data_IF_289570719723
#
_entry.id   IF_289570719723
#
_cell.length_a   1.000
_cell.length_b   1.000
_cell.length_c   1.000
_cell.angle_alpha   90.00
_cell.angle_beta   90.00
_cell.angle_gamma   90.00
#
_symmetry.space_group_name_H-M   'P 1'
#
loop_
_entity.id
_entity.type
_entity.pdbx_description
1 polymer ?
#
# COMPACT_ATOMS: atom_id res chain seq x y z
N UNK A 1 -8.07 -13.53 13.94
CA UNK A 1 -7.95 -13.16 12.66
C UNK A 1 -7.22 -11.81 12.71
N UNK A 2 -6.18 -12.02 10.98
CA UNK A 2 -5.45 -10.67 10.73
C UNK A 2 -6.28 -9.68 10.00
N UNK A 3 -6.48 -8.31 10.58
CA UNK A 3 -6.94 -7.03 10.29
C UNK A 3 -7.43 -6.82 9.37
N UNK A 4 -6.40 -7.15 8.22
CA UNK A 4 -6.73 -7.19 6.90
C UNK A 4 -7.97 -8.20 6.34
N UNK A 5 -7.82 -9.25 6.72
CA UNK A 5 -8.92 -10.30 6.39
C UNK A 5 -10.60 -10.06 6.68
N UNK A 6 -10.42 -9.24 8.35
CA UNK A 6 -11.53 -8.87 8.68
C UNK A 6 -11.78 -7.33 8.37
N UNK A 7 -11.34 -6.85 7.76
CA UNK A 7 -11.49 -5.54 6.98
C UNK A 7 -12.58 -6.21 5.69
N UNK A 8 -12.05 -6.48 5.01
CA UNK A 8 -12.87 -7.42 3.79
C UNK A 8 -13.66 -8.10 3.98
N UNK A 9 -13.96 -9.33 5.29
CA UNK A 9 -15.25 -9.41 5.49
C UNK A 9 -16.35 -8.34 6.17
N UNK A 10 -15.99 -7.62 6.10
CA UNK A 10 -16.79 -6.34 7.07
C UNK A 10 -17.45 -5.97 6.01
N UNK A 11 -16.45 -5.37 5.23
CA UNK A 11 -16.62 -3.77 3.87
C UNK A 11 -16.10 -4.94 2.68
N UNK A 12 -16.56 -4.64 1.84
CA UNK A 12 -16.44 -5.31 0.39
C UNK A 12 -16.17 -4.55 -0.90
N UNK A 13 -16.51 -2.83 -0.67
CA UNK A 13 -16.30 -2.18 -1.77
C UNK A 13 -16.14 -0.35 -0.87
N UNK A 14 -15.90 0.56 -1.81
CA UNK A 14 -15.40 1.69 -1.30
C UNK A 14 -14.28 1.66 -0.33
N UNK A 15 -13.78 0.94 -0.23
CA UNK A 15 -12.38 0.62 1.08
C UNK A 15 -11.16 1.54 0.45
N UNK A 16 -10.95 2.93 1.11
CA UNK A 16 -9.74 3.85 0.67
C UNK A 16 -8.72 3.19 1.51
N UNK A 17 -7.69 3.24 1.26
CA UNK A 17 -6.25 3.00 1.77
C UNK A 17 -5.38 4.33 1.30
N UNK A 18 -4.72 4.56 1.92
CA UNK A 18 -3.55 5.87 1.97
C UNK A 18 -2.26 5.22 2.46
N UNK A 19 -1.36 5.52 1.20
CA UNK A 19 0.11 5.45 1.60
C UNK A 19 0.92 6.84 1.78
N UNK A 20 1.50 6.97 2.62
CA UNK A 20 2.46 7.50 2.89
C UNK A 20 3.96 7.16 3.17
N UNK A 21 5.40 7.90 2.85
CA UNK A 21 6.48 7.63 3.50
C UNK A 21 6.84 7.88 4.66
N UNK A 22 6.96 6.84 5.39
CA UNK A 22 7.73 7.02 7.09
C UNK A 22 8.89 7.89 6.81
N UNK A 23 8.84 8.95 8.04
CA UNK A 23 9.76 9.94 8.21
C UNK A 23 9.85 11.27 7.57
N UNK A 24 8.78 11.07 6.62
CA UNK A 24 8.30 12.49 5.29
C UNK A 24 7.32 13.16 6.05
N UNK A 25 7.15 14.32 5.58
CA UNK A 25 8.09 15.15 5.60
C UNK A 25 8.80 15.76 7.12
N UNK A 26 8.72 15.01 8.34
CA UNK A 26 9.17 15.00 9.08
C UNK A 26 9.38 13.90 10.04
N UNK A 27 10.51 13.54 10.89
CA UNK A 27 10.92 12.12 10.98
C UNK A 27 10.16 11.89 11.92
N UNK A 28 9.73 12.43 12.78
CA UNK A 28 8.82 11.60 14.12
C UNK A 28 7.20 11.74 13.58
N UNK A 29 7.14 12.35 12.40
CA UNK A 29 5.52 12.27 11.74
C UNK A 29 4.53 11.07 11.60
N UNK A 30 5.44 10.03 11.46
CA UNK A 30 4.93 8.64 11.21
C UNK A 30 3.17 8.34 12.12
N UNK A 31 3.69 8.13 13.25
CA UNK A 31 2.62 7.69 14.18
C UNK A 31 1.36 8.64 14.35
N UNK A 32 2.01 10.03 14.50
CA UNK A 32 0.64 11.20 14.12
C UNK A 32 -0.34 10.86 12.73
N UNK A 33 0.60 10.52 12.00
CA UNK A 33 -0.29 10.63 10.55
C UNK A 33 -1.20 9.65 10.57
N UNK A 34 -0.65 8.90 11.17
CA UNK A 34 -1.78 7.03 11.24
C UNK A 34 -2.74 6.98 11.57
N UNK A 35 -2.96 8.02 12.87
CA UNK A 35 -3.77 7.95 14.21
C UNK A 35 -4.51 8.82 13.01
N UNK A 36 -4.19 10.31 12.77
CA UNK A 36 -5.13 11.25 12.16
C UNK A 36 -5.81 10.42 10.65
N UNK A 37 -5.23 9.38 10.30
CA UNK A 37 -5.90 9.06 8.94
C UNK A 37 -7.33 8.12 9.47
N UNK A 38 -6.98 7.32 10.68
CA UNK A 38 -7.84 6.58 11.42
C UNK A 38 -9.13 7.47 11.67
N UNK A 39 -8.73 8.76 12.50
CA UNK A 39 -9.70 9.42 13.05
C UNK A 39 -10.71 10.24 11.76
N UNK A 40 -10.27 10.10 10.85
CA UNK A 40 -10.63 10.66 9.53
C UNK A 40 -11.27 9.58 8.45
N UNK A 41 -11.69 8.83 9.16
CA UNK A 41 -12.24 7.09 8.60
C UNK A 41 -11.75 6.52 7.21
N UNK A 42 -10.54 6.38 7.33
CA UNK A 42 -9.55 5.49 6.45
C UNK A 42 -9.74 4.64 6.68
N UNK A 43 -9.59 3.31 5.67
CA UNK A 43 -10.18 2.14 6.33
C UNK A 43 -8.61 1.27 6.54
N UNK A 44 -7.81 1.42 5.68
CA UNK A 44 -6.08 0.86 5.90
C UNK A 44 -5.14 1.89 5.62
N UNK A 45 -3.80 1.75 6.00
CA UNK A 45 -2.93 2.80 5.72
C UNK A 45 -1.89 1.91 5.34
N UNK A 46 -1.22 2.40 4.50
CA UNK A 46 -0.08 1.77 3.50
C UNK A 46 1.18 2.91 4.06
N UNK A 47 2.11 1.95 5.09
CA UNK A 47 3.14 2.97 5.16
C UNK A 47 4.99 2.50 4.50
N UNK A 48 4.99 3.41 3.85
CA UNK A 48 6.48 3.63 2.68
C UNK A 48 7.66 3.25 3.72
N UNK A 49 8.33 2.21 3.46
CA UNK A 49 10.01 2.05 3.91
C UNK A 49 10.71 2.78 3.20
N UNK A 50 11.31 4.06 3.58
CA UNK A 50 12.08 4.74 2.64
C UNK A 50 13.15 3.92 2.07
N UNK A 51 13.94 3.95 0.36
CA UNK A 51 14.53 3.16 0.33
C UNK A 51 15.28 4.26 -0.82
N UNK A 52 17.01 4.06 -0.98
CA UNK A 52 17.54 4.79 -1.52
C UNK A 52 17.45 4.52 -3.27
N UNK A 53 17.21 3.21 -3.92
CA UNK A 53 17.43 2.75 -5.30
C UNK A 53 15.39 2.16 -5.60
N UNK A 54 14.66 3.19 -5.32
CA UNK A 54 12.99 2.61 -6.02
C UNK A 54 13.42 2.22 -7.29
N UNK A 55 12.55 1.46 -7.65
CA UNK A 55 12.39 1.00 -8.68
C UNK A 55 11.50 0.97 -9.72
N UNK A 56 10.23 0.98 -8.52
CA UNK A 56 8.58 0.81 -9.01
C UNK A 56 8.09 2.45 -8.56
N UNK A 57 8.45 3.50 -7.99
CA UNK A 57 8.22 4.78 -7.77
C UNK A 57 8.16 5.57 -8.66
N UNK A 58 6.94 6.37 -8.53
CA UNK A 58 7.28 7.81 -9.26
C UNK A 58 7.75 9.06 -8.74
N UNK A 59 8.18 10.13 -8.82
CA UNK A 59 9.12 11.04 -8.44
C UNK A 59 8.62 11.81 -7.37
N UNK A 60 7.33 11.68 -6.95
CA UNK A 60 7.01 12.60 -5.68
C UNK A 60 6.62 11.21 -4.62
N UNK A 61 6.96 10.00 -5.20
CA UNK A 61 7.19 8.86 -3.59
C UNK A 61 9.13 8.81 -3.33
N UNK A 62 9.35 9.18 -4.72
CA UNK A 62 11.24 8.98 -4.76
C UNK A 62 11.78 10.22 -4.25
N UNK A 63 10.82 11.01 -4.28
CA UNK A 63 11.13 12.81 -3.62
C UNK A 63 10.89 12.69 -1.85
N UNK A 64 10.18 11.75 -1.56
CA UNK A 64 9.52 11.44 -0.28
C UNK A 64 10.44 10.65 0.51
N UNK A 65 10.55 9.35 -0.35
CA UNK A 65 11.85 8.72 0.15
C UNK A 65 13.20 9.13 0.63
N UNK A 66 13.70 9.85 -0.46
CA UNK A 66 14.96 10.74 -0.40
C UNK A 66 14.77 11.56 0.90
N UNK A 67 13.71 12.42 0.93
CA UNK A 67 13.90 12.95 2.72
C UNK A 67 13.82 12.52 3.21
N UNK A 68 13.47 11.52 3.98
CA UNK A 68 12.88 11.05 4.87
C UNK A 68 14.16 10.03 5.17
N UNK A 69 15.13 9.91 4.37
CA UNK A 69 16.45 8.85 4.61
C UNK A 69 17.43 10.05 5.15
N UNK A 70 17.23 11.56 4.66
CA UNK A 70 17.95 12.68 5.08
C UNK A 70 17.48 13.25 6.30
N UNK A 71 16.20 12.57 7.16
CA UNK A 71 15.81 12.92 8.10
C UNK A 71 16.29 11.89 8.65
N UNK A 72 16.89 10.72 8.22
CA UNK A 72 17.27 9.78 9.44
C UNK A 72 16.45 8.79 9.48
N UNK A 73 15.55 8.64 8.54
CA UNK A 73 14.64 7.43 9.18
C UNK A 73 15.68 5.65 8.77
N UNK A 74 14.78 5.20 8.80
CA UNK A 74 15.76 3.63 9.26
C UNK A 74 14.18 2.82 9.71
N UNK A 75 14.23 0.98 9.23
CA UNK A 75 13.43 0.08 8.93
C UNK A 75 13.38 0.47 10.74
N UNK A 76 14.78 0.11 11.33
CA UNK A 76 14.90 -0.12 12.50
C UNK A 76 13.65 1.20 13.46
N UNK A 77 14.26 2.19 13.39
CA UNK A 77 13.77 3.86 13.76
C UNK A 77 12.06 3.69 13.70
N UNK A 78 11.14 3.02 12.45
CA UNK A 78 10.18 3.13 12.15
C UNK A 78 9.23 2.36 13.00
N UNK A 79 10.27 0.99 13.43
CA UNK A 79 9.32 0.06 13.88
C UNK A 79 9.40 0.73 15.56
N UNK A 80 10.86 1.30 16.17
CA UNK A 80 10.49 1.71 17.28
C UNK A 80 9.50 2.96 17.42
N UNK A 81 8.98 3.80 16.46
CA UNK A 81 7.81 4.55 16.63
C UNK A 81 6.71 4.17 16.46
N UNK A 82 6.27 3.32 15.81
CA UNK A 82 5.24 2.01 15.27
C UNK A 82 5.19 0.76 16.92
N UNK A 83 6.14 0.90 17.86
CA UNK A 83 5.90 0.18 18.97
C UNK A 83 4.71 0.12 20.26
N UNK A 84 4.22 1.30 19.81
CA UNK A 84 2.81 1.47 21.00
C UNK A 84 1.58 1.76 20.40
N UNK A 85 1.70 1.41 18.40
CA UNK A 85 0.38 1.88 17.68
C UNK A 85 -0.78 1.68 17.83
N UNK A 86 -0.71 0.29 18.36
CA UNK A 86 -2.07 -0.75 18.45
C UNK A 86 -2.38 -0.59 19.87
N UNK A 87 -2.40 0.79 20.61
CA UNK A 87 -3.25 1.08 22.10
C UNK A 87 -4.09 2.13 21.38
N UNK A 88 -3.69 2.92 20.37
CA UNK A 88 -4.56 3.89 19.75
C UNK A 88 -5.25 3.44 17.97
N UNK A 89 -4.36 2.47 17.32
CA UNK A 89 -5.17 2.91 16.31
C UNK A 89 -5.61 0.81 15.73
N UNK A 90 -6.82 0.84 15.15
CA UNK A 90 -7.10 -0.78 15.23
C UNK A 90 -7.16 -1.35 13.85
N UNK A 91 -7.11 -0.36 12.55
CA UNK A 91 -7.26 -0.50 11.29
C UNK A 91 -6.29 -1.27 10.44
N UNK A 92 -6.24 -2.08 9.29
CA UNK A 92 -4.76 -2.76 9.03
C UNK A 92 -3.92 -1.99 8.66
N UNK A 93 -2.92 -1.97 9.25
CA UNK A 93 -1.29 -1.53 8.85
C UNK A 93 -0.95 -2.05 7.98
N UNK A 94 -0.16 -1.50 6.90
CA UNK A 94 0.90 -2.42 5.81
C UNK A 94 1.99 -1.41 5.56
N UNK A 95 2.81 -2.02 5.60
CA UNK A 95 4.12 -2.03 4.94
C UNK A 95 4.41 -2.23 3.98
N UNK A 96 5.18 -1.30 3.10
CA UNK A 96 5.54 -1.46 1.89
C UNK A 96 6.74 -0.66 1.63
N UNK A 97 7.42 -1.61 0.77
CA UNK A 97 8.96 -1.34 0.78
C UNK A 97 9.72 -2.77 0.04
N UNK A 98 10.95 -2.15 -0.17
CA UNK A 98 12.20 -2.79 -1.41
C UNK A 98 12.20 -4.11 -0.83
N UNK A 99 13.11 -5.25 -1.15
CA UNK A 99 14.13 -6.48 -0.49
C UNK A 99 14.66 -6.28 0.07
N UNK A 100 15.37 -5.35 -0.61
CA UNK A 100 17.06 -5.38 -0.17
C UNK A 100 16.82 -4.78 1.26
N UNK A 101 16.45 -3.76 2.01
CA UNK A 101 16.48 -3.57 3.21
C UNK A 101 15.69 -4.43 4.01
N UNK A 102 14.78 -5.02 3.77
CA UNK A 102 14.07 -6.20 4.60
C UNK A 102 15.10 -6.92 4.81
N UNK A 103 15.84 -7.93 3.71
CA UNK A 103 16.75 -8.53 3.74
C UNK A 103 18.06 -8.50 4.45
N UNK A 104 18.95 -7.14 4.73
CA UNK A 104 19.19 -6.34 5.46
C UNK A 104 18.65 -6.79 7.03
N UNK A 105 17.57 -6.38 7.39
CA UNK A 105 16.89 -6.64 8.67
C UNK A 105 17.23 -7.95 8.93
N UNK A 106 16.58 -8.94 7.84
CA UNK A 106 16.75 -10.32 8.09
C UNK A 106 15.35 -10.15 8.21
N UNK A 107 14.46 -11.27 7.16
CA UNK A 107 13.31 -11.58 6.84
C UNK A 107 12.77 -11.93 7.75
N UNK A 108 13.11 -13.16 8.89
CA UNK A 108 12.50 -13.75 9.62
C UNK A 108 12.29 -12.86 11.06
N UNK A 109 12.99 -11.55 11.31
CA UNK A 109 13.51 -10.72 12.28
C UNK A 109 12.43 -9.80 12.28
N UNK A 110 12.53 -9.48 10.71
CA UNK A 110 11.32 -8.49 10.13
C UNK A 110 10.19 -8.68 10.52
N UNK A 111 9.55 -10.19 10.04
CA UNK A 111 8.14 -10.42 10.16
C UNK A 111 7.66 -10.43 11.38
N UNK A 112 8.91 -10.94 12.53
CA UNK A 112 8.58 -11.43 13.89
C UNK A 112 8.09 -9.71 14.45
N UNK A 113 8.89 -8.81 14.00
CA UNK A 113 9.00 -7.42 14.26
C UNK A 113 7.65 -6.63 13.87
N UNK A 114 7.43 -6.78 12.29
CA UNK A 114 5.73 -6.91 12.11
C UNK A 114 4.87 -7.20 13.10
N UNK A 115 4.76 -8.64 13.16
CA UNK A 115 3.99 -8.99 14.66
C UNK A 115 3.94 -8.10 15.98
N UNK A 116 4.98 -8.55 16.39
CA UNK A 116 5.36 -7.40 17.52
C UNK A 116 4.65 -5.63 17.87
N UNK A 117 5.12 -5.33 16.48
CA UNK A 117 4.32 -4.02 16.15
C UNK A 117 3.09 -3.94 15.87
N UNK A 118 2.26 -4.81 15.14
CA UNK A 118 0.97 -4.92 14.95
C UNK A 118 0.60 -5.01 13.11
N UNK A 119 1.59 -4.80 12.67
CA UNK A 119 1.56 -4.60 11.57
C UNK A 119 0.93 -5.89 10.74
N UNK A 120 0.01 -5.87 9.71
CA UNK A 120 -1.08 -7.02 9.28
C UNK A 120 -0.47 -7.67 7.91
N UNK A 121 0.32 -6.25 6.98
CA UNK A 121 1.18 -7.51 5.84
C UNK A 121 1.96 -6.66 5.43
N UNK A 122 2.77 -6.43 4.26
CA UNK A 122 3.63 -6.20 3.57
C UNK A 122 3.54 -6.15 2.34
N UNK A 123 4.02 -5.01 1.64
CA UNK A 123 3.96 -5.28 0.15
C UNK A 123 5.17 -5.01 -0.66
N UNK A 124 6.07 -5.75 -1.30
CA UNK A 124 7.25 -6.11 -1.61
C UNK A 124 7.30 -6.01 -2.93
N UNK A 125 7.19 -4.81 -4.13
CA UNK A 125 7.48 -4.83 -5.31
C UNK A 125 8.09 -5.54 -6.44
N UNK A 126 9.43 -5.76 -5.57
CA UNK A 126 10.59 -6.28 -5.97
C UNK A 126 10.87 -7.89 -5.73
N UNK A 127 10.13 -8.44 -5.08
CA UNK A 127 9.87 -9.88 -4.15
C UNK A 127 9.49 -10.87 -6.10
N UNK A 128 10.40 -11.74 -6.19
CA UNK A 128 9.52 -12.81 -7.56
C UNK A 128 8.97 -13.45 -6.44
N UNK A 129 7.40 -13.97 -6.83
CA UNK A 129 6.63 -14.75 -6.49
C UNK A 129 7.86 -16.54 -6.48
N UNK A 130 8.27 -16.94 -7.10
CA UNK A 130 9.00 -18.34 -6.89
C UNK A 130 9.61 -18.05 -5.68
N UNK A 131 10.43 -17.37 -5.23
CA UNK A 131 11.45 -17.20 -4.25
C UNK A 131 10.12 -16.45 -2.74
N UNK A 132 9.33 -15.79 -2.98
CA UNK A 132 8.16 -15.88 -2.05
C UNK A 132 7.47 -17.50 -1.52
N UNK A 133 7.35 -18.25 -2.57
CA UNK A 133 6.74 -19.82 -2.65
C UNK A 133 8.01 -20.81 -1.72
N UNK A 134 8.89 -19.99 -1.84
CA UNK A 134 9.77 -21.13 -2.00
C UNK A 134 10.65 -20.87 -0.65
N UNK A 135 11.04 -19.73 -0.37
CA UNK A 135 11.80 -18.94 0.84
C UNK A 135 11.08 -17.96 2.36
N UNK A 136 10.13 -17.30 1.23
CA UNK A 136 9.78 -16.68 2.59
C UNK A 136 8.39 -16.69 3.03
N UNK A 137 7.38 -17.61 1.91
CA UNK A 137 5.86 -17.48 2.81
C UNK A 137 5.65 -18.49 3.89
N UNK A 138 6.06 -19.52 4.69
CA UNK A 138 6.23 -20.16 5.59
C UNK A 138 6.06 -19.18 6.16
N UNK A 139 7.34 -18.05 6.93
CA UNK A 139 7.74 -17.34 7.64
C UNK A 139 6.97 -16.19 7.68
N UNK A 140 6.20 -15.70 6.87
CA UNK A 140 5.38 -14.92 7.19
C UNK A 140 3.83 -15.27 7.43
N UNK A 141 3.54 -16.78 6.82
CA UNK A 141 2.57 -16.84 7.63
C UNK A 141 2.55 -17.75 9.02
N UNK A 142 4.05 -17.92 9.74
CA UNK A 142 3.99 -18.30 10.97
C UNK A 142 3.76 -17.02 11.87
N UNK A 143 4.20 -16.02 11.52
CA UNK A 143 4.09 -14.47 11.76
C UNK A 143 2.75 -13.48 11.81
N UNK A 144 1.84 -14.34 11.25
CA UNK A 144 0.62 -13.84 10.59
C UNK A 144 0.57 -12.51 9.77
N UNK A 145 1.46 -12.61 9.07
CA UNK A 145 2.00 -11.66 8.32
C UNK A 145 1.37 -11.59 6.81
N UNK A 146 0.35 -11.04 5.87
CA UNK A 146 0.10 -10.95 4.69
C UNK A 146 1.34 -10.16 3.95
N UNK A 147 2.35 -11.45 2.88
CA UNK A 147 2.76 -10.96 2.01
C UNK A 147 1.90 -10.31 0.60
N UNK A 148 1.46 -9.12 0.32
CA UNK A 148 0.39 -8.89 -0.73
C UNK A 148 1.24 -8.42 -2.22
N UNK A 149 0.77 -9.06 -2.74
CA UNK A 149 1.62 -9.59 -4.84
C UNK A 149 0.51 -8.54 -5.66
N UNK A 150 1.52 -8.01 -6.18
CA UNK A 150 1.28 -6.91 -7.32
C UNK A 150 0.62 -7.57 -8.82
N UNK A 151 -0.03 -6.85 -9.42
CA UNK A 151 -0.49 -7.33 -10.59
C UNK A 151 -0.35 -6.05 -11.80
N UNK A 152 -0.12 -6.63 -12.61
CA UNK A 152 0.18 -5.06 -13.86
C UNK A 152 -0.65 -6.06 -14.87
N UNK A 153 -1.05 -4.77 -15.99
CA UNK A 153 -1.61 -4.91 -17.26
C UNK A 153 -1.21 -6.32 -17.73
N UNK A 154 0.34 -6.44 -17.72
CA UNK A 154 0.89 -6.99 -18.17
C UNK A 154 0.88 -8.46 -18.00
N UNK A 155 0.86 -8.70 -16.64
CA UNK A 155 0.61 -9.79 -15.66
C UNK A 155 -0.24 -11.08 -16.39
N UNK A 156 0.02 -12.12 -17.03
CA UNK A 156 -0.72 -13.61 -16.95
C UNK A 156 -1.86 -13.95 -16.42
N UNK A 157 -2.98 -14.24 -17.01
CA UNK A 157 -3.75 -15.09 -16.08
C UNK A 157 -3.53 -16.28 -15.47
N UNK A 158 -2.63 -16.80 -15.99
CA UNK A 158 -1.93 -18.10 -15.04
C UNK A 158 -1.47 -17.69 -13.62
N UNK A 159 -0.92 -16.41 -13.80
CA UNK A 159 0.39 -15.89 -13.14
C UNK A 159 -0.49 -15.21 -11.86
N UNK A 160 -1.52 -14.68 -12.37
CA UNK A 160 -2.93 -14.02 -11.44
C UNK A 160 -3.36 -15.09 -10.52
N UNK A 161 -4.00 -16.65 -11.65
CA UNK A 161 -4.68 -17.87 -10.64
C UNK A 161 -3.38 -18.40 -9.80
N UNK A 162 -2.53 -18.00 -10.15
CA UNK A 162 -1.33 -18.36 -8.75
C UNK A 162 -1.10 -17.52 -7.58
N UNK A 163 -1.19 -16.65 -7.85
CA UNK A 163 -1.07 -15.35 -6.86
C UNK A 163 -2.52 -15.31 -5.78
N UNK A 164 -3.42 -15.62 -6.70
CA UNK A 164 -5.01 -15.46 -5.71
C UNK A 164 -4.82 -17.05 -4.77
N UNK A 165 -4.39 -17.72 -5.46
CA UNK A 165 -4.72 -19.28 -4.80
C UNK A 165 -3.52 -19.76 -3.77
N UNK A 166 -2.15 -18.87 -3.88
CA UNK A 166 -1.56 -18.99 -2.47
C UNK A 166 -1.37 -17.85 -1.58
N UNK A 167 -1.75 -16.39 -2.07
CA UNK A 167 -1.31 -15.30 -1.24
C UNK A 167 -3.29 -15.50 -0.49
N UNK A 168 -2.79 -14.57 0.63
CA UNK A 168 -4.12 -14.24 1.28
C UNK A 168 -4.28 -12.73 1.67
N UNK A 169 -4.81 -12.09 2.04
CA UNK A 169 -5.47 -10.45 1.87
C UNK A 169 -6.32 -9.95 1.28
N UNK A 170 -5.41 -9.07 0.21
CA UNK A 170 -6.22 -8.71 -1.11
C UNK A 170 -4.99 -8.66 -2.53
N UNK A 171 -4.75 -8.38 -3.82
CA UNK A 171 -4.12 -8.17 -4.74
C UNK A 171 -4.20 -7.05 -5.30
N UNK A 172 -2.65 -6.53 -5.30
CA UNK A 172 -3.01 -5.11 -5.57
C UNK A 172 -2.54 -5.13 -7.10
N UNK A 173 -3.46 -3.93 -7.44
CA UNK A 173 -3.87 -3.78 -9.30
C UNK A 173 -3.02 -2.56 -9.33
N UNK A 174 -1.79 -2.48 -10.16
CA UNK A 174 -1.56 -1.93 -10.36
C UNK A 174 -2.15 -1.33 -12.02
N UNK A 175 -2.36 0.11 -11.75
CA UNK A 175 -3.67 0.38 -12.61
C UNK A 175 -2.69 0.72 -14.22
N UNK A 176 -1.44 0.77 -14.05
CA UNK A 176 -0.55 1.17 -15.14
C UNK A 176 0.82 0.82 -15.02
N UNK A 177 1.56 -0.10 -16.21
CA UNK A 177 3.14 -0.26 -16.12
C UNK A 177 3.73 1.26 -17.00
N UNK A 178 3.02 2.04 -17.27
CA UNK A 178 3.55 2.78 -18.06
C UNK A 178 3.49 4.38 -17.60
N UNK A 179 4.44 5.44 -17.08
CA UNK A 179 4.77 6.50 -16.84
C UNK A 179 4.26 7.25 -17.47
N UNK A 180 4.21 7.20 -19.19
CA UNK A 180 4.26 8.09 -20.38
C UNK A 180 3.20 7.41 -21.60
N UNK A 181 2.42 8.12 -21.95
CA UNK A 181 1.54 7.86 -23.10
C UNK A 181 0.16 8.01 -23.28
N UNK A 182 0.15 8.55 -24.63
CA UNK A 182 -1.50 9.46 -24.64
C UNK A 182 -2.62 9.19 -24.64
N UNK A 183 -3.50 10.06 -23.70
CA UNK A 183 -4.64 9.74 -22.80
C UNK A 183 -5.76 9.51 -23.08
N UNK A 184 -6.34 9.14 -23.74
CA UNK A 184 -7.69 8.52 -24.85
C UNK A 184 -7.29 6.94 -24.72
N UNK A 185 -6.06 6.53 -25.93
CA UNK A 185 -6.24 5.35 -25.56
C UNK A 185 -5.83 4.47 -24.58
N UNK A 186 -5.18 5.07 -23.58
CA UNK A 186 -5.20 5.38 -22.31
C UNK A 186 -5.50 4.50 -20.99
N UNK A 187 -6.98 5.39 -21.00
CA UNK A 187 -8.40 5.23 -20.29
C UNK A 187 -9.11 3.83 -21.10
N UNK A 188 -9.19 3.54 -21.94
CA UNK A 188 -9.51 2.55 -22.83
C UNK A 188 -9.20 0.92 -22.29
N UNK A 189 -7.62 1.31 -22.12
CA UNK A 189 -6.77 -0.17 -21.84
C UNK A 189 -6.77 -0.03 -20.41
N UNK A 190 -6.96 0.66 -19.72
CA UNK A 190 -7.34 0.96 -18.39
C UNK A 190 -8.47 -0.31 -17.74
N UNK A 191 -9.36 0.15 -18.53
CA UNK A 191 -10.91 -0.36 -18.16
C UNK A 191 -10.78 -1.69 -18.76
N UNK A 192 -10.49 -1.96 -19.80
CA UNK A 192 -9.90 -3.15 -20.74
C UNK A 192 -9.58 -4.32 -19.30
N UNK A 193 -8.43 -4.31 -18.91
CA UNK A 193 -7.62 -4.55 -17.54
C UNK A 193 -8.59 -4.69 -16.42
N UNK A 194 -9.00 -4.09 -16.05
CA UNK A 194 -9.85 -4.07 -14.61
C UNK A 194 -11.06 -4.56 -14.78
N UNK A 195 -11.99 -4.66 -16.19
CA UNK A 195 -13.31 -5.37 -16.33
C UNK A 195 -12.34 -7.42 -16.66
N UNK A 196 -10.85 -6.96 -17.47
CA UNK A 196 -10.56 -8.70 -17.75
C UNK A 196 -10.51 -9.19 -15.96
N UNK A 197 -9.73 -8.00 -15.41
CA UNK A 197 -9.78 -8.72 -13.81
C UNK A 197 -10.37 -9.08 -12.73
N UNK A 198 -11.80 -8.62 -13.19
CA UNK A 198 -12.98 -8.92 -12.48
C UNK A 198 -13.93 -10.09 -12.66
N UNK A 199 -13.82 -10.06 -14.64
CA UNK A 199 -14.15 -12.01 -15.24
C UNK A 199 -13.66 -12.85 -14.36
N UNK A 200 -12.29 -12.58 -13.59
CA UNK A 200 -11.39 -13.29 -13.47
C UNK A 200 -12.10 -14.51 -12.12
N UNK A 201 -13.05 -13.77 -11.71
CA UNK A 201 -13.85 -13.87 -10.42
C UNK A 201 -12.79 -14.40 -9.10
N UNK A 202 -11.92 -14.07 -8.69
CA UNK A 202 -10.77 -14.36 -8.04
C UNK A 202 -11.07 -14.50 -6.25
N UNK A 203 -10.86 -15.21 -6.04
CA UNK A 203 -11.07 -15.34 -4.30
C UNK A 203 -11.11 -13.87 -3.15
N UNK A 204 -9.53 -13.65 -3.73
CA UNK A 204 -9.01 -12.69 -2.81
C UNK A 204 -9.42 -11.24 -3.11
N UNK A 205 -9.82 -10.32 -2.55
CA UNK A 205 -10.47 -8.89 -3.00
C UNK A 205 -8.63 -8.14 -3.71
N UNK A 206 -9.31 -7.39 -4.53
CA UNK A 206 -8.47 -6.36 -4.89
C UNK A 206 -8.62 -4.81 -4.74
N UNK A 207 -7.28 -4.46 -4.65
CA UNK A 207 -7.33 -3.22 -4.29
C UNK A 207 -6.26 -1.91 -5.45
N UNK A 208 -7.07 -1.15 -6.05
CA UNK A 208 -6.21 -0.40 -7.01
C UNK A 208 -5.71 0.44 -7.06
N UNK A 209 -4.37 0.74 -7.21
CA UNK A 209 -3.33 1.63 -6.82
C UNK A 209 -2.83 2.58 -8.58
N UNK A 210 -2.07 3.43 -7.49
CA UNK A 210 -1.65 4.51 -8.87
C UNK A 210 -2.81 5.01 -9.47
N UNK A 211 -2.40 6.67 -9.91
CA UNK A 211 -3.45 7.17 -10.74
C UNK A 211 -4.48 7.90 -10.04
N UNK A 212 -4.38 7.60 -8.91
CA UNK A 212 -6.45 7.57 -8.29
C UNK A 212 -5.58 9.13 -7.29
N UNK A 213 -6.68 10.28 -7.46
CA UNK A 213 -6.69 11.44 -6.79
C UNK A 213 -8.12 11.80 -6.81
N UNK A 214 -8.89 11.71 -7.18
CA UNK A 214 -10.23 12.41 -7.05
C UNK A 214 -11.48 11.73 -7.12
N UNK A 215 -12.67 12.15 -7.22
CA UNK A 215 -13.69 11.36 -7.15
C UNK A 215 -14.04 10.59 -8.47
N UNK A 216 -13.57 10.95 -9.40
CA UNK A 216 -13.86 10.37 -10.69
C UNK A 216 -12.81 8.47 -10.47
N UNK A 217 -11.67 8.71 -10.38
CA UNK A 217 -10.82 8.14 -10.28
C UNK A 217 -11.14 7.31 -9.45
N UNK A 218 -11.58 7.61 -8.25
CA UNK A 218 -12.05 6.91 -7.00
C UNK A 218 -13.22 6.04 -7.00
N UNK A 219 -13.99 6.37 -8.09
CA UNK A 219 -15.49 5.81 -8.11
C UNK A 219 -15.09 4.68 -9.67
N UNK A 220 -14.29 5.31 -10.24
CA UNK A 220 -13.92 4.23 -11.14
C UNK A 220 -13.36 2.76 -10.64
N UNK A 221 -12.38 2.79 -10.06
CA UNK A 221 -11.32 2.38 -8.97
C UNK A 221 -12.31 1.21 -8.18
N UNK A 222 -13.65 1.66 -7.48
CA UNK A 222 -14.39 0.94 -7.26
C UNK A 222 -15.53 0.39 -7.89
N UNK A 223 -15.44 0.92 -8.86
CA UNK A 223 -16.64 0.15 -9.96
C UNK A 223 -15.44 -1.47 -9.98
N UNK A 224 -14.52 -1.25 -9.94
CA UNK A 224 -13.83 -2.84 -10.18
C UNK A 224 -13.26 -3.38 -9.44
N UNK A 225 -13.15 -2.99 -8.37
CA UNK A 225 -12.20 -3.54 -7.07
C UNK A 225 -12.86 -3.50 -5.94
N UNK A 226 -12.49 -3.94 -4.91
CA UNK A 226 -13.30 -3.87 -3.45
C UNK A 226 -12.68 -2.02 -2.87
N UNK A 227 -11.76 -1.44 -3.92
CA UNK A 227 -11.22 0.32 -3.55
C UNK A 227 -10.29 0.59 -4.24
N UNK A 228 -9.61 1.22 -3.51
CA UNK A 228 -8.65 2.28 -4.07
C UNK A 228 -7.19 2.25 -3.04
N UNK A 229 -6.18 2.74 -3.51
CA UNK A 229 -4.94 3.21 -2.69
C UNK A 229 -4.66 4.65 -3.75
N UNK A 230 -4.32 5.45 -2.29
CA UNK A 230 -4.21 6.80 -2.76
C UNK A 230 -2.63 6.81 -2.09
N UNK A 231 -1.55 7.26 -3.04
CA UNK A 231 -0.15 7.87 -2.59
C UNK A 231 0.00 9.07 -3.06
N UNK A 232 0.35 9.38 -3.95
CA UNK A 232 1.42 10.36 -4.69
C UNK A 232 0.58 11.62 -4.33
N UNK A 233 -0.89 12.04 -4.12
CA UNK A 233 -1.75 12.82 -4.12
C UNK A 233 -1.64 13.42 -2.74
N UNK A 234 -1.65 12.51 -1.63
CA UNK A 234 -1.76 12.22 -0.29
C UNK A 234 -0.44 12.84 0.27
N UNK A 235 0.41 12.28 -0.33
CA UNK A 235 2.51 12.71 0.10
C UNK A 235 2.73 13.88 -0.67
N UNK A 236 1.63 15.00 -1.76
CA UNK A 236 1.99 15.88 -2.15
C UNK A 236 1.11 16.84 -1.10
N UNK A 237 -0.16 16.36 -0.99
CA UNK A 237 -0.65 17.67 0.28
C UNK A 237 -0.30 17.23 1.39
N UNK A 238 0.53 16.07 2.02
CA UNK A 238 1.00 16.35 3.00
C UNK A 238 2.75 17.17 3.15
N UNK A 239 3.01 17.21 2.00
CA UNK A 239 4.11 18.43 2.27
C UNK A 239 3.76 19.88 2.01
N UNK A 240 2.74 20.07 1.46
CA UNK A 240 2.14 20.91 1.17
C UNK A 240 1.60 21.42 2.38
N UNK A 241 1.07 20.91 3.62
CA UNK A 241 0.54 21.39 4.77
C UNK A 241 1.88 20.73 5.81
N UNK A 242 3.27 20.98 5.23
CA UNK A 242 4.33 21.25 5.93
C UNK A 242 4.35 19.97 7.17
N UNK A 243 3.43 18.77 7.21
CA UNK A 243 3.42 17.73 8.04
C UNK A 243 2.31 17.18 8.33
N UNK A 244 1.53 18.72 8.92
CA UNK A 244 -0.25 18.90 8.97
C UNK A 244 -0.99 17.33 8.63
N UNK A 245 -1.00 16.80 9.00
CA UNK A 245 -1.84 15.72 8.83
C UNK A 245 -3.27 15.55 8.31
N UNK A 246 -3.52 15.85 9.40
CA UNK A 246 -4.79 16.28 9.16
C UNK A 246 -5.56 17.66 8.53
N UNK A 247 -4.55 18.47 8.08
CA UNK A 247 -4.85 19.29 6.93
C UNK A 247 -4.86 18.80 5.73
N UNK A 248 -4.15 18.18 5.44
CA UNK A 248 -3.69 17.38 3.70
C UNK A 248 -4.73 16.30 4.03
N UNK A 249 -5.49 15.52 5.07
CA UNK A 249 -7.06 14.20 4.96
C UNK A 249 -7.86 15.30 4.84
N UNK A 250 -7.86 16.37 4.92
CA UNK A 250 -9.59 16.99 4.68
C UNK A 250 -9.63 17.32 3.60
N UNK A 251 -8.12 17.86 2.97
CA UNK A 251 -7.95 18.65 1.42
C UNK A 251 -8.40 17.18 0.33
N UNK A 252 -7.60 16.28 1.14
CA UNK A 252 -7.88 14.82 -0.06
C UNK A 252 -9.58 14.73 0.33
N UNK A 253 -10.07 14.14 1.47
CA UNK A 253 -11.48 13.72 1.38
C UNK A 253 -11.89 14.78 0.81
N UNK A 254 -11.89 16.37 0.78
CA UNK A 254 -12.81 16.89 -0.03
C UNK A 254 -12.55 16.72 -1.52
N UNK A 255 -11.51 16.68 -2.09
CA UNK A 255 -11.07 16.38 -3.57
C UNK A 255 -12.00 14.89 -4.26
N UNK A 256 -12.10 13.99 -3.51
CA UNK A 256 -12.80 12.62 -3.49
C UNK A 256 -14.45 12.75 -3.72
N UNK A 257 -14.87 13.92 -2.60
CA UNK A 257 -16.83 14.38 -2.75
C UNK A 257 -17.04 15.35 -3.65
N UNK A 258 -16.06 15.93 -4.52
CA UNK A 258 -16.34 16.38 -5.73
C UNK A 258 -15.82 16.57 -7.02
#
# INVERSE_FOLDING_TARGET
>A
MNRINQLFSTKQKDILSIYFCAGFPTLEGTASTIKVLEKKGINMIEIGIPFSDPMADGPVIQHAATRALKNGMTLKLLFDQLKDIRKEVQIPLVLMGYLNPIMQYGFKDFCRTCRETGIDGVIIPDLPFKDYMEEYRSVAEEQDVRIIMLITPETSEERIRLIDEHTDGFIYMVSSAAITGAQKDFNAQKQAYFQRIADMNLRNPRMIGFGISNKQTFETASAHAAGAIIGSKFVTLLDEENGNAEKAADKLLEALKN
#
